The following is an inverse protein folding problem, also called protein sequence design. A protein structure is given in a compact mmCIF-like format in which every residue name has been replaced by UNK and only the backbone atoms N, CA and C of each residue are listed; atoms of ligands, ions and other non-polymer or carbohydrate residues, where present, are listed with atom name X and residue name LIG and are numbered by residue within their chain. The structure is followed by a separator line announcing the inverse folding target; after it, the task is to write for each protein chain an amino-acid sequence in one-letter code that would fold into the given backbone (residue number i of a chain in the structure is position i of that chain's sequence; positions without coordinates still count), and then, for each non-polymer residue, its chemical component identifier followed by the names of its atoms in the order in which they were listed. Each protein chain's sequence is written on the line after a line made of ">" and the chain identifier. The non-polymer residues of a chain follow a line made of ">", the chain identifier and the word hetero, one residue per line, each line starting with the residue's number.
data_IF_253143288508
#
_entry.id   IF_253143288508
#
_cell.length_a   1.000
_cell.length_b   1.000
_cell.length_c   1.000
_cell.angle_alpha   90.00
_cell.angle_beta   90.00
_cell.angle_gamma   90.00
#
_symmetry.space_group_name_H-M   'P 1'
#
loop_
_entity.id
_entity.type
_entity.pdbx_description
1 polymer ?
#
# COMPACT_ATOMS: atom_id res chain seq x y z
N UNK A 1 -35.33 -1.48 11.60
CA UNK A 1 -33.72 -1.08 11.36
C UNK A 1 -33.14 -0.03 9.86
N UNK A 2 -33.89 -0.47 9.10
CA UNK A 2 -33.48 0.82 7.90
C UNK A 2 -34.47 2.03 8.58
N UNK A 3 -35.73 2.03 8.91
CA UNK A 3 -36.54 3.38 8.92
C UNK A 3 -35.79 4.30 9.79
N UNK A 4 -34.50 4.14 10.54
CA UNK A 4 -33.99 5.41 11.24
C UNK A 4 -33.23 5.63 10.16
N UNK A 5 -32.58 5.39 8.94
CA UNK A 5 -31.62 5.71 8.04
C UNK A 5 -32.01 6.72 7.54
N UNK A 6 -32.90 7.12 7.26
CA UNK A 6 -33.61 8.47 6.51
C UNK A 6 -33.99 9.33 7.68
N UNK A 7 -33.96 9.01 8.64
CA UNK A 7 -34.17 10.11 9.91
C UNK A 7 -33.71 11.13 9.54
N UNK A 8 -33.86 12.31 9.78
CA UNK A 8 -33.65 13.69 9.49
C UNK A 8 -33.20 14.59 10.67
N UNK A 9 -34.07 13.97 11.95
CA UNK A 9 -33.24 14.10 12.87
C UNK A 9 -31.92 13.82 13.56
N UNK A 10 -31.22 11.92 13.33
CA UNK A 10 -30.43 11.68 13.57
C UNK A 10 -29.32 12.54 12.17
N UNK A 11 -29.70 12.75 11.18
CA UNK A 11 -28.65 13.20 10.02
C UNK A 11 -28.39 14.33 10.70
N UNK A 12 -28.94 15.84 11.27
CA UNK A 12 -28.97 16.70 12.09
C UNK A 12 -27.97 16.45 12.98
N UNK A 13 -28.44 15.56 13.69
CA UNK A 13 -27.36 14.99 15.03
C UNK A 13 -26.20 14.94 14.54
N UNK A 14 -25.86 13.81 13.52
CA UNK A 14 -25.00 13.52 12.64
C UNK A 14 -23.89 15.03 12.53
N UNK A 15 -24.36 15.47 11.30
CA UNK A 15 -23.58 16.66 10.65
C UNK A 15 -23.44 17.56 11.63
N UNK A 16 -24.01 18.09 13.08
CA UNK A 16 -23.63 18.61 13.87
C UNK A 16 -22.08 18.30 15.04
N UNK A 17 -22.05 17.05 14.84
CA UNK A 17 -20.63 16.25 15.46
C UNK A 17 -19.80 15.90 14.61
N UNK A 18 -20.00 16.64 13.10
CA UNK A 18 -19.08 16.19 12.70
C UNK A 18 -17.37 16.52 12.76
N UNK A 19 -17.22 16.92 13.65
CA UNK A 19 -15.87 17.45 14.15
C UNK A 19 -14.68 16.38 14.68
N UNK A 20 -15.57 15.74 15.16
CA UNK A 20 -14.21 13.90 15.39
C UNK A 20 -14.28 13.24 14.33
N UNK A 21 -15.16 13.94 13.41
CA UNK A 21 -14.82 12.84 11.60
C UNK A 21 -13.53 13.06 10.97
N UNK A 22 -13.76 14.90 10.98
CA UNK A 22 -12.31 15.80 10.58
C UNK A 22 -11.25 15.66 11.09
N UNK A 23 -11.20 15.16 12.71
CA UNK A 23 -10.05 15.12 13.20
C UNK A 23 -9.63 13.50 12.79
N UNK A 24 -10.55 12.42 12.71
CA UNK A 24 -9.79 11.39 12.28
C UNK A 24 -9.32 11.01 10.71
N UNK A 25 -10.42 11.79 10.23
CA UNK A 25 -9.66 12.00 8.64
C UNK A 25 -8.23 12.22 8.42
N UNK A 26 -7.89 13.70 9.55
CA UNK A 26 -6.64 14.15 9.58
C UNK A 26 -5.45 12.98 10.04
N UNK A 27 -6.16 12.42 10.74
CA UNK A 27 -4.92 10.83 11.43
C UNK A 27 -5.26 10.00 10.28
N UNK A 28 -6.20 9.75 9.76
CA UNK A 28 -5.93 8.57 9.08
C UNK A 28 -4.76 9.26 7.50
N UNK A 29 -5.31 10.71 6.80
CA UNK A 29 -4.34 10.68 5.91
C UNK A 29 -2.63 10.85 6.51
N UNK A 30 -2.53 11.24 7.93
CA UNK A 30 -1.09 11.47 8.84
C UNK A 30 -0.57 9.39 8.59
N UNK A 31 -1.41 8.63 8.79
CA UNK A 31 -0.87 7.76 8.72
C UNK A 31 -0.99 6.48 7.35
N UNK A 32 -1.60 7.37 6.48
CA UNK A 32 -1.63 6.68 5.17
C UNK A 32 0.21 7.53 4.14
N UNK A 33 0.21 8.59 4.99
CA UNK A 33 1.63 9.43 4.32
C UNK A 33 2.92 8.92 4.88
N UNK A 34 2.93 8.60 6.02
CA UNK A 34 3.83 8.24 7.07
C UNK A 34 4.16 6.29 6.79
N UNK A 35 3.00 5.67 6.86
CA UNK A 35 3.23 4.05 5.81
C UNK A 35 3.46 3.89 4.81
N UNK A 36 2.76 5.06 3.87
CA UNK A 36 3.41 4.70 2.82
C UNK A 36 4.76 5.12 2.30
N UNK A 37 5.25 6.07 3.42
CA UNK A 37 6.57 6.09 2.90
C UNK A 37 8.07 5.20 3.63
N UNK A 38 7.19 4.64 4.35
CA UNK A 38 7.86 3.36 5.46
C UNK A 38 7.94 2.22 3.94
N UNK A 39 6.41 1.99 3.53
CA UNK A 39 6.14 1.06 2.87
C UNK A 39 7.13 0.31 1.63
N UNK A 40 7.32 2.14 0.68
CA UNK A 40 7.79 2.37 -0.44
C UNK A 40 9.42 1.70 0.28
N UNK A 41 9.93 2.96 1.05
CA UNK A 41 11.39 2.48 1.28
C UNK A 41 11.76 0.99 1.89
N UNK A 42 11.05 0.36 2.75
CA UNK A 42 11.33 -0.92 3.16
C UNK A 42 10.78 -1.80 1.70
N UNK A 43 10.02 -1.50 1.61
CA UNK A 43 9.56 -2.68 0.27
C UNK A 43 10.77 -2.87 -0.66
N UNK A 44 10.92 -1.61 -1.39
CA UNK A 44 12.22 -1.32 -2.39
C UNK A 44 13.41 -2.48 -1.78
N UNK A 45 13.87 -1.95 -0.51
CA UNK A 45 14.77 -2.26 -0.29
C UNK A 45 14.96 -3.93 0.21
N UNK A 46 13.81 -4.54 0.57
CA UNK A 46 13.42 -5.61 0.38
C UNK A 46 13.45 -6.90 -0.94
N UNK A 47 12.49 -5.89 -1.94
CA UNK A 47 12.25 -6.49 -3.16
C UNK A 47 13.78 -6.22 -3.85
N UNK A 48 14.91 -5.59 -4.18
CA UNK A 48 16.09 -5.15 -4.67
C UNK A 48 16.61 -6.67 -3.44
N UNK A 49 16.86 -7.13 -2.57
CA UNK A 49 17.45 -7.74 -2.04
C UNK A 49 17.22 -9.32 -2.09
N UNK A 50 15.59 -9.92 -3.14
CA UNK A 50 15.07 -10.45 -3.52
C UNK A 50 16.08 -11.04 -4.53
N UNK A 51 16.02 -10.05 -5.41
CA UNK A 51 16.47 -10.24 -6.85
C UNK A 51 18.35 -10.17 -6.94
N UNK A 52 19.13 -10.10 -5.41
CA UNK A 52 20.27 -10.24 -5.63
C UNK A 52 20.88 -11.39 -5.69
N UNK A 53 22.06 -11.96 -5.79
CA UNK A 53 22.88 -12.89 -5.89
C UNK A 53 22.93 -13.50 -4.30
N UNK A 54 23.37 -12.66 -3.24
CA UNK A 54 23.42 -13.29 -1.89
C UNK A 54 22.19 -13.88 -1.49
N UNK A 55 22.65 -14.84 -1.00
CA UNK A 55 21.61 -15.99 -0.14
C UNK A 55 21.12 -15.21 0.88
N UNK A 56 21.92 -14.72 1.35
CA UNK A 56 21.29 -13.92 3.18
C UNK A 56 20.47 -12.87 2.93
N UNK A 57 20.14 -12.31 1.79
CA UNK A 57 19.83 -11.07 1.52
C UNK A 57 18.24 -11.88 0.92
N UNK A 58 18.29 -12.29 0.39
CA UNK A 58 17.25 -13.24 -0.61
C UNK A 58 16.45 -13.85 0.58
N UNK A 59 16.92 -14.38 1.47
CA UNK A 59 16.56 -15.26 2.90
C UNK A 59 15.88 -14.45 3.81
N UNK A 60 16.64 -13.41 4.16
CA UNK A 60 15.58 -12.12 4.82
C UNK A 60 14.60 -11.34 4.33
N UNK A 61 14.51 -11.34 2.80
CA UNK A 61 13.64 -10.45 2.24
C UNK A 61 12.39 -12.01 2.16
N UNK A 62 13.06 -13.02 1.83
CA UNK A 62 11.73 -14.01 1.57
C UNK A 62 10.78 -14.73 3.13
N UNK A 63 12.11 -14.46 4.86
CA UNK A 63 11.20 -14.46 5.77
C UNK A 63 10.38 -13.51 5.63
N UNK A 64 10.74 -12.05 5.58
CA UNK A 64 9.80 -10.71 6.05
C UNK A 64 8.37 -10.99 5.11
N UNK A 65 8.86 -11.67 4.26
CA UNK A 65 7.75 -11.44 2.82
C UNK A 65 6.66 -12.52 3.17
N UNK A 66 7.36 -14.02 3.78
CA UNK A 66 6.29 -15.00 4.20
C UNK A 66 5.67 -14.95 5.23
N UNK A 67 6.08 -13.98 6.39
CA UNK A 67 5.62 -13.64 7.83
C UNK A 67 4.48 -12.79 7.46
N UNK A 68 4.84 -11.41 6.72
CA UNK A 68 3.97 -10.63 7.03
C UNK A 68 2.23 -10.94 5.85
N UNK A 69 2.75 -11.67 4.41
CA UNK A 69 1.84 -11.92 3.46
C UNK A 69 0.73 -13.22 4.50
N UNK A 70 1.24 -14.11 5.01
CA UNK A 70 0.75 -15.31 5.46
C UNK A 70 0.00 -15.10 7.31
N UNK A 71 0.21 -13.75 7.33
CA UNK A 71 -0.37 -13.62 8.72
C UNK A 71 -1.76 -12.63 8.76
N UNK A 72 -2.49 -12.13 9.28
CA UNK A 72 -3.93 -11.37 9.32
C UNK A 72 -2.91 -9.94 9.97
N UNK A 73 -3.21 -8.81 8.89
CA UNK A 73 -2.86 -7.57 9.53
C UNK A 73 -3.64 -6.96 10.65
N UNK A 74 -4.90 -7.45 11.38
CA UNK A 74 -5.45 -7.06 12.61
C UNK A 74 -5.02 -7.70 13.09
N UNK A 75 -4.38 -9.24 13.26
CA UNK A 75 -3.73 -9.75 14.20
C UNK A 75 -1.91 -9.29 14.97
N UNK A 76 -1.21 -8.81 13.84
CA UNK A 76 -0.15 -8.36 13.73
C UNK A 76 -0.41 -6.65 14.51
N UNK A 77 -1.46 -5.62 14.27
CA UNK A 77 -1.99 -4.77 15.27
C UNK A 77 -2.04 -4.74 16.07
N UNK A 78 -2.75 -6.22 16.83
CA UNK A 78 -3.11 -6.47 18.13
C UNK A 78 -1.97 -6.52 18.83
N UNK A 79 -1.05 -7.38 18.30
CA UNK A 79 -0.27 -7.79 18.69
C UNK A 79 1.02 -6.94 18.99
N UNK A 80 1.06 -5.65 18.10
CA UNK A 80 1.88 -4.88 18.13
C UNK A 80 1.45 -3.68 19.36
N UNK A 81 0.23 -3.61 19.39
CA UNK A 81 -0.64 -2.86 20.33
C UNK A 81 -0.26 -3.34 22.19
N UNK A 82 -0.31 -4.67 22.36
CA UNK A 82 -0.54 -5.10 23.53
C UNK A 82 0.89 -5.76 23.54
N UNK A 83 2.22 -6.26 23.21
CA UNK A 83 2.90 -6.36 23.37
C UNK A 83 4.31 -5.94 23.28
N UNK A 84 3.98 -4.46 22.09
CA UNK A 84 5.04 -3.31 21.68
C UNK A 84 5.88 -2.74 22.80
N UNK A 85 4.46 -2.21 24.07
CA UNK A 85 4.93 -1.56 24.88
C UNK A 85 5.99 -2.07 25.94
N UNK A 86 5.42 -3.79 25.73
CA UNK A 86 6.44 -4.56 26.93
C UNK A 86 7.90 -4.90 26.61
N UNK A 87 7.61 -5.42 25.12
CA UNK A 87 9.19 -5.79 24.48
C UNK A 87 10.05 -3.93 24.80
N UNK A 88 9.71 -3.07 24.36
CA UNK A 88 10.12 -1.54 24.33
C UNK A 88 10.65 -1.73 25.87
N UNK A 89 10.02 -1.43 27.17
CA UNK A 89 10.26 -2.28 28.59
C UNK A 89 11.90 -3.02 28.88
N UNK A 90 11.36 -3.80 27.77
CA UNK A 90 12.45 -4.98 28.28
C UNK A 90 13.93 -4.73 27.46
N UNK A 91 13.46 -4.01 26.65
CA UNK A 91 15.11 -3.92 25.39
C UNK A 91 15.76 -2.37 26.64
N UNK A 92 14.82 -1.15 27.01
CA UNK A 92 15.34 -0.27 27.00
C UNK A 92 15.57 -0.32 28.82
N UNK A 93 15.47 -1.32 29.38
CA UNK A 93 15.19 -0.95 31.12
C UNK A 93 13.94 -0.19 31.61
N UNK A 94 13.24 0.28 31.02
CA UNK A 94 12.75 1.14 31.72
C UNK A 94 11.52 0.62 32.96
N UNK A 95 11.15 1.34 33.97
CA UNK A 95 10.83 0.90 34.76
C UNK A 95 9.12 0.09 34.71
N UNK A 96 8.58 0.75 33.69
CA UNK A 96 7.04 0.19 33.00
C UNK A 96 6.87 0.59 31.60
N UNK A 97 5.82 -0.44 31.24
CA UNK A 97 5.65 0.07 30.00
C UNK A 97 5.67 0.97 29.13
N UNK A 98 6.71 1.29 28.22
CA UNK A 98 6.74 2.52 27.31
C UNK A 98 5.86 2.75 26.50
N UNK A 99 4.62 3.84 26.41
CA UNK A 99 3.75 4.31 26.09
C UNK A 99 4.15 4.48 24.25
N UNK A 100 3.59 3.68 23.69
CA UNK A 100 4.09 3.85 22.02
C UNK A 100 2.03 4.58 21.10
N UNK A 101 2.44 6.35 20.74
CA UNK A 101 1.24 7.09 20.94
C UNK A 101 0.75 5.92 19.51
N UNK A 102 -0.86 6.11 19.55
CA UNK A 102 -1.72 5.13 18.52
C UNK A 102 -0.59 5.70 17.04
N UNK A 103 -0.76 6.53 16.42
CA UNK A 103 -0.20 7.09 15.22
C UNK A 103 1.02 6.43 14.61
N UNK A 104 1.78 5.78 15.67
CA UNK A 104 2.90 5.45 15.78
C UNK A 104 2.59 3.47 15.75
N UNK A 105 1.72 3.44 16.08
CA UNK A 105 1.25 2.09 15.91
C UNK A 105 0.85 1.53 14.82
N UNK A 106 -0.44 2.75 14.23
CA UNK A 106 -1.13 3.02 12.72
C UNK A 106 0.19 2.92 11.85
N UNK A 107 0.74 3.91 11.70
CA UNK A 107 1.76 3.59 10.36
C UNK A 107 2.94 2.39 10.42
N UNK A 108 3.11 2.26 11.61
CA UNK A 108 4.16 0.85 11.66
C UNK A 108 3.35 -0.07 10.88
N UNK A 109 2.23 -0.61 11.88
CA UNK A 109 1.80 -1.57 11.54
C UNK A 109 0.96 -1.94 9.62
N UNK A 110 0.26 -0.56 9.02
CA UNK A 110 0.11 -0.92 7.80
C UNK A 110 1.75 -0.40 7.37
N UNK A 111 2.59 0.21 7.37
CA UNK A 111 3.57 0.52 6.37
C UNK A 111 4.18 -0.90 6.39
N UNK A 112 4.76 -1.90 7.66
CA UNK A 112 5.69 -2.81 7.90
C UNK A 112 4.57 -3.68 6.64
N UNK A 113 3.38 -4.06 7.09
CA UNK A 113 2.62 -5.08 6.48
C UNK A 113 2.78 -4.34 4.75
N UNK A 114 2.43 -3.60 4.18
CA UNK A 114 2.44 -3.20 3.08
C UNK A 114 4.05 -3.18 2.21
N UNK A 115 5.04 -3.09 2.85
CA UNK A 115 6.08 -2.97 2.81
C UNK A 115 6.66 -4.64 2.04
N UNK A 116 5.88 -5.81 2.61
CA UNK A 116 6.10 -7.19 2.05
C UNK A 116 5.35 -7.39 0.96
N UNK A 117 4.26 -6.61 0.01
CA UNK A 117 3.59 -6.57 -0.57
C UNK A 117 4.21 -5.33 -1.68
N UNK A 118 5.00 -4.51 -1.55
CA UNK A 118 5.60 -3.49 -2.48
C UNK A 118 7.14 -4.53 -2.86
N UNK A 119 7.66 -5.03 -1.82
CA UNK A 119 8.75 -6.18 -2.16
C UNK A 119 8.45 -6.83 -3.53
N UNK A 120 7.37 -7.56 -2.98
CA UNK A 120 6.70 -8.47 -4.21
C UNK A 120 6.48 -8.04 -5.61
N UNK A 121 5.92 -6.18 -5.62
CA UNK A 121 5.89 -5.61 -6.98
C UNK A 121 7.31 -5.70 -7.05
N UNK A 122 8.07 -4.79 -6.81
CA UNK A 122 9.59 -4.43 -6.99
C UNK A 122 10.02 -5.75 -7.76
N UNK A 123 10.00 -6.77 -7.01
CA UNK A 123 10.68 -8.66 -7.35
C UNK A 123 10.35 -8.81 -8.47
N UNK A 124 8.72 -8.57 -8.48
CA UNK A 124 7.72 -9.27 -9.98
C UNK A 124 8.03 -7.87 -11.15
N UNK A 125 8.24 -6.79 -11.12
CA UNK A 125 8.87 -6.07 -12.00
C UNK A 125 9.98 -6.07 -12.53
N UNK A 126 10.88 -6.02 -11.78
CA UNK A 126 12.78 -6.30 -11.99
C UNK A 126 13.07 -7.41 -12.69
N UNK A 127 12.13 -8.93 -12.35
CA UNK A 127 11.94 -9.93 -13.00
C UNK A 127 11.16 -10.21 -14.32
N UNK A 128 10.48 -9.06 -14.92
CA UNK A 128 9.45 -9.43 -15.58
C UNK A 128 10.33 -8.43 -17.29
N UNK A 129 11.20 -7.64 -16.94
CA UNK A 129 12.00 -7.08 -17.86
C UNK A 129 13.04 -8.70 -18.47
N UNK A 130 12.63 -8.68 -19.92
CA UNK A 130 13.06 -10.18 -20.81
C UNK A 130 14.92 -10.07 -20.82
N UNK A 131 15.69 -11.12 -20.09
CA UNK A 131 16.84 -11.53 -20.16
C UNK A 131 17.58 -11.17 -21.51
N UNK A 132 17.02 -11.41 -22.85
CA UNK A 132 17.09 -10.47 -23.89
C UNK A 132 17.95 -8.91 -24.24
N UNK A 133 17.21 -8.16 -23.15
CA UNK A 133 17.32 -6.60 -22.99
C UNK A 133 18.70 -6.14 -22.00
N UNK A 134 18.73 -7.08 -21.53
CA UNK A 134 20.46 -7.39 -20.39
C UNK A 134 21.74 -7.78 -21.51
N UNK A 135 21.19 -9.03 -22.06
CA UNK A 135 22.52 -9.36 -23.11
C UNK A 135 22.67 -8.82 -24.40
N UNK A 136 21.93 -7.93 -24.93
CA UNK A 136 22.00 -7.00 -26.04
C UNK A 136 22.65 -5.95 -25.54
N UNK A 137 22.48 -5.19 -23.79
CA UNK A 137 23.16 -4.49 -23.64
C UNK A 137 24.50 -4.25 -23.55
N UNK A 138 24.83 -6.24 -23.08
CA UNK A 138 25.90 -6.27 -22.51
C UNK A 138 27.12 -6.54 -23.87
N UNK A 139 26.27 -7.23 -25.22
CA UNK A 139 27.17 -7.52 -26.42
C UNK A 139 27.38 -5.89 -26.87
N UNK A 140 26.71 -5.13 -26.68
CA UNK A 140 26.66 -3.38 -26.89
C UNK A 140 28.30 -3.05 -26.30
N UNK A 141 28.86 -3.28 -25.58
CA UNK A 141 29.46 -3.14 -24.19
C UNK A 141 29.15 -2.32 -22.98
N UNK A 142 27.49 -2.22 -22.70
CA UNK A 142 27.69 -1.57 -21.16
C UNK A 142 28.07 -3.01 -20.22
N UNK A 143 28.67 -2.25 -19.25
CA UNK A 143 28.93 -3.06 -18.33
C UNK A 143 27.45 -3.08 -17.77
N UNK A 144 27.42 -4.28 -16.61
CA UNK A 144 26.13 -4.71 -15.83
C UNK A 144 25.59 -3.37 -15.09
N UNK A 145 25.80 -2.76 -14.88
CA UNK A 145 25.53 -1.38 -14.16
C UNK A 145 24.76 -0.45 -14.96
N UNK A 146 25.39 0.06 -16.03
CA UNK A 146 24.76 0.41 -17.33
C UNK A 146 23.72 0.04 -17.33
N UNK A 147 23.98 -1.12 -18.13
CA UNK A 147 22.65 -1.80 -18.17
C UNK A 147 21.10 -1.86 -17.46
N UNK A 148 21.34 -1.78 -16.20
CA UNK A 148 20.34 -1.88 -15.09
C UNK A 148 19.92 -0.32 -15.03
N UNK A 149 20.54 0.41 -15.00
CA UNK A 149 20.94 1.75 -14.94
C UNK A 149 19.53 2.69 -15.76
N UNK A 150 20.14 2.22 -17.33
CA UNK A 150 19.93 2.47 -18.38
C UNK A 150 18.95 1.93 -19.41
N UNK A 151 18.88 0.84 -19.05
CA UNK A 151 17.59 -0.41 -19.62
C UNK A 151 16.58 -1.10 -18.90
N UNK A 152 17.65 -1.95 -17.76
CA UNK A 152 16.12 -2.43 -16.71
C UNK A 152 15.49 -1.49 -15.86
N UNK A 153 15.72 -0.74 -15.44
CA UNK A 153 15.16 0.38 -14.00
C UNK A 153 14.39 0.97 -14.73
N UNK A 154 14.47 1.77 -15.93
CA UNK A 154 13.42 2.56 -16.23
C UNK A 154 12.13 1.57 -17.20
N UNK A 155 12.09 0.41 -17.85
CA UNK A 155 11.33 -0.59 -17.85
C UNK A 155 10.14 -0.87 -16.61
N UNK A 156 11.24 -1.36 -15.68
CA UNK A 156 10.79 -1.70 -14.27
C UNK A 156 9.83 -0.91 -14.03
N UNK A 157 10.31 0.57 -13.41
CA UNK A 157 9.61 1.62 -13.39
C UNK A 157 8.24 1.57 -13.82
N UNK A 158 7.77 1.37 -15.33
CA UNK A 158 6.63 1.48 -15.93
C UNK A 158 5.90 0.40 -15.50
N UNK A 159 6.54 -1.27 -15.36
CA UNK A 159 5.73 -1.75 -14.99
C UNK A 159 5.18 -2.09 -13.14
N UNK A 160 6.00 -1.40 -13.18
CA UNK A 160 5.39 -1.62 -11.27
C UNK A 160 4.77 -0.54 -10.60
N UNK A 161 4.70 0.63 -11.52
CA UNK A 161 4.20 1.73 -11.16
C UNK A 161 2.61 1.64 -11.15
N UNK A 162 1.74 1.08 -11.72
CA UNK A 162 0.66 0.58 -11.70
C UNK A 162 0.27 -0.34 -9.88
N UNK A 163 0.61 -1.39 -10.32
CA UNK A 163 0.55 -2.33 -8.98
C UNK A 163 0.67 -1.57 -7.73
N UNK A 164 1.94 -0.49 -7.68
CA UNK A 164 2.56 0.22 -6.33
C UNK A 164 0.77 0.95 -6.19
N UNK A 165 0.70 2.03 -7.65
CA UNK A 165 -0.09 2.51 -6.54
C UNK A 165 -1.91 1.74 -6.34
N UNK A 166 -2.11 0.85 -6.64
CA UNK A 166 -2.85 -0.19 -6.50
C UNK A 166 -2.54 -0.52 -5.27
N UNK A 167 -1.38 -0.66 -4.27
CA UNK A 167 -1.15 -1.05 -2.72
C UNK A 167 -0.85 0.51 -2.35
N UNK A 168 -1.02 1.34 -2.95
CA UNK A 168 -1.25 2.73 -2.14
C UNK A 168 -3.30 2.86 -1.55
N UNK A 169 -3.87 2.33 -2.47
CA UNK A 169 -5.12 2.38 -2.18
C UNK A 169 -5.44 1.10 -1.29
N UNK A 170 -4.82 -0.38 -1.51
CA UNK A 170 -5.04 -1.05 -0.37
C UNK A 170 -4.74 -0.56 1.21
N UNK A 171 -3.60 0.10 0.88
CA UNK A 171 -2.67 0.61 1.90
C UNK A 171 -3.95 2.05 2.75
N UNK A 172 -4.60 2.64 2.43
CA UNK A 172 -5.42 3.63 2.75
C UNK A 172 -6.81 2.90 3.45
N UNK A 173 -7.28 1.86 2.74
CA UNK A 173 -8.53 1.26 3.40
C UNK A 173 -7.69 0.20 4.82
N UNK A 174 -6.71 -0.18 4.76
CA UNK A 174 -6.18 -0.66 5.86
C UNK A 174 -5.92 -0.57 6.87
N UNK A 175 -5.63 1.50 6.87
CA UNK A 175 -5.71 2.38 7.97
C UNK A 175 -7.02 1.68 8.85
N UNK A 176 -8.04 1.78 8.63
CA UNK A 176 -9.75 1.11 9.42
C UNK A 176 -8.37 0.07 10.39
N UNK A 177 -7.79 -0.44 10.36
CA UNK A 177 -7.61 -1.32 11.42
C UNK A 177 -7.27 -0.27 12.83
N UNK A 178 -7.03 0.28 12.70
CA UNK A 178 -6.21 1.44 13.55
C UNK A 178 -7.51 1.97 15.06
N UNK A 179 -8.95 1.36 14.25
CA UNK A 179 -9.68 1.07 15.41
C UNK A 179 -10.03 0.48 16.40
N UNK A 180 -9.33 -0.76 15.79
CA UNK A 180 -9.18 -1.95 16.95
C UNK A 180 -7.91 -2.01 17.64
N UNK A 181 -7.24 -0.51 18.12
CA UNK A 181 -6.37 -0.22 18.75
C UNK A 181 -6.28 0.98 19.31
N UNK A 182 -7.77 2.10 19.68
CA UNK A 182 -8.03 3.04 19.50
C UNK A 182 -6.90 4.28 18.98
N UNK A 183 -6.93 4.06 18.10
CA UNK A 183 -6.19 4.95 16.68
C UNK A 183 -6.17 6.60 16.71
N UNK A 184 -7.37 6.37 16.87
CA UNK A 184 -8.08 7.63 16.65
C UNK A 184 -8.05 8.53 15.23
N UNK A 185 -8.25 7.06 14.14
CA UNK A 185 -8.38 7.35 12.57
C UNK A 185 -9.83 7.71 12.84
N UNK A 186 -10.25 7.78 11.25
CA UNK A 186 -11.52 7.95 10.95
C UNK A 186 -12.65 6.89 11.10
N UNK A 187 -12.11 5.73 10.99
CA UNK A 187 -13.00 4.37 11.76
C UNK A 187 -13.22 4.14 13.14
N UNK A 188 -12.43 4.83 13.54
CA UNK A 188 -12.42 4.78 15.36
C UNK A 188 -13.38 5.74 15.89
N UNK A 189 -12.80 6.97 15.00
CA UNK A 189 -13.91 8.08 15.47
C UNK A 189 -15.42 7.90 15.27
N UNK A 190 -16.01 7.37 13.93
CA UNK A 190 -16.89 6.30 13.40
C UNK A 190 -17.60 5.49 14.39
N UNK A 191 -16.76 4.73 15.10
CA UNK A 191 -17.58 3.41 15.67
C UNK A 191 -17.54 3.57 16.93
N UNK A 192 -17.02 5.00 17.90
CA UNK A 192 -17.41 5.80 18.70
C UNK A 192 -18.66 6.83 18.98
N UNK A 193 -18.42 7.46 17.29
CA UNK A 193 -19.96 8.14 17.45
C UNK A 193 -21.00 7.09 17.31
N UNK A 194 -21.13 5.62 16.35
CA UNK A 194 -22.20 4.87 16.60
C UNK A 194 -22.59 4.34 17.83
N UNK A 195 -21.09 3.81 18.79
CA UNK A 195 -21.49 3.55 19.91
C UNK A 195 -22.33 4.69 21.08
N UNK A 196 -21.99 5.65 21.00
CA UNK A 196 -22.90 6.62 21.64
C UNK A 196 -24.07 7.03 21.49
N UNK A 197 -24.69 7.52 19.86
CA UNK A 197 -25.57 7.67 19.65
C UNK A 197 -26.78 6.28 19.10
N UNK A 198 -26.31 5.29 18.76
CA UNK A 198 -26.36 4.04 18.21
C UNK A 198 -27.23 4.50 16.54
N UNK A 199 -26.98 5.62 16.24
CA UNK A 199 -27.02 6.00 14.78
C UNK A 199 -25.95 5.47 13.37
N UNK A 200 -26.54 4.64 12.61
CA UNK A 200 -25.58 4.08 11.82
C UNK A 200 -25.28 5.35 10.65
N UNK A 201 -25.77 6.16 10.75
CA UNK A 201 -25.06 7.66 9.66
C UNK A 201 -23.94 7.66 10.00
N UNK A 202 -23.27 7.55 10.93
CA UNK A 202 -21.71 7.41 11.13
C UNK A 202 -20.88 6.62 10.30
N UNK A 203 -22.17 5.28 10.23
CA UNK A 203 -20.57 4.57 8.97
C UNK A 203 -20.84 4.95 7.56
N UNK A 204 -22.15 5.72 7.61
CA UNK A 204 -22.40 6.29 6.19
C UNK A 204 -21.64 7.19 6.08
N UNK A 205 -21.19 8.58 6.76
CA UNK A 205 -20.28 9.78 6.45
C UNK A 205 -18.75 8.92 6.50
N UNK A 206 -18.79 7.83 7.67
CA UNK A 206 -16.99 7.12 7.34
C UNK A 206 -16.58 6.60 5.78
N UNK A 207 -17.80 5.79 5.26
CA UNK A 207 -17.79 5.51 3.68
C UNK A 207 -17.54 6.73 3.08
N UNK A 208 -18.32 7.61 3.28
CA UNK A 208 -18.27 8.53 2.49
C UNK A 208 -16.97 9.57 2.39
N UNK A 209 -16.26 9.68 3.65
CA UNK A 209 -14.83 9.87 3.77
C UNK A 209 -13.98 9.74 3.18
N UNK A 210 -14.09 8.04 3.47
CA UNK A 210 -13.03 7.40 2.80
C UNK A 210 -13.25 7.16 1.36
N UNK A 211 -14.34 7.28 1.13
CA UNK A 211 -14.56 7.42 -0.99
C UNK A 211 -13.86 9.01 -1.38
N UNK A 212 -14.39 9.77 -0.64
CA UNK A 212 -13.10 10.98 -1.34
C UNK A 212 -11.57 10.53 -1.26
N UNK A 213 -11.20 10.02 -0.25
CA UNK A 213 -9.92 9.86 -0.35
C UNK A 213 -9.43 8.98 -1.55
N UNK A 214 -10.10 7.73 -1.75
CA UNK A 214 -9.85 6.83 -2.27
C UNK A 214 -10.30 7.06 -4.07
N UNK A 215 -11.09 7.59 -4.53
CA UNK A 215 -11.97 7.88 -5.55
C UNK A 215 -11.09 8.51 -6.37
N UNK A 216 -10.22 9.80 -5.96
CA UNK A 216 -9.42 10.50 -6.53
C UNK A 216 -8.20 9.23 -6.99
N UNK A 217 -7.67 8.49 -6.01
CA UNK A 217 -6.35 7.79 -6.19
C UNK A 217 -6.79 6.26 -7.06
N UNK A 218 -7.96 6.46 -7.18
CA UNK A 218 -7.99 5.58 -8.34
C UNK A 218 -8.12 5.55 -9.60
N UNK A 219 -8.64 6.82 -9.94
CA UNK A 219 -8.84 7.57 -11.11
C UNK A 219 -7.35 7.44 -11.57
N UNK A 220 -6.28 8.29 -10.77
CA UNK A 220 -5.26 8.84 -11.10
C UNK A 220 -4.32 6.71 -11.67
N UNK A 221 -4.82 5.56 -10.39
CA UNK A 221 -4.46 4.25 -10.48
C UNK A 221 -4.99 3.94 -12.02
N UNK A 222 -6.08 4.27 -12.55
CA UNK A 222 -6.47 3.48 -14.21
C UNK A 222 -5.77 4.66 -14.99
N UNK A 223 -6.07 5.81 -14.68
CA UNK A 223 -5.20 6.75 -15.48
C UNK A 223 -3.55 6.28 -16.30
N UNK A 224 -2.97 6.05 -15.29
CA UNK A 224 -1.02 5.66 -15.02
C UNK A 224 -1.34 4.40 -15.87
N UNK A 225 -2.52 3.36 -15.48
CA UNK A 225 -2.79 2.00 -16.14
C UNK A 225 -2.68 2.07 -18.03
N UNK A 226 -3.75 3.39 -18.21
CA UNK A 226 -3.54 3.03 -19.61
C UNK A 226 -2.65 3.77 -20.39
N UNK A 227 -2.38 4.69 -20.00
CA UNK A 227 -1.20 5.17 -20.36
C UNK A 227 0.05 4.58 -20.36
N UNK A 228 -0.06 3.64 -19.55
CA UNK A 228 1.35 2.51 -19.55
C UNK A 228 1.32 1.22 -20.61
N UNK A 229 -0.15 1.09 -20.81
CA UNK A 229 -1.02 -0.20 -21.82
C UNK A 229 -0.35 0.58 -23.11
N UNK A 230 -0.56 1.85 -23.35
CA UNK A 230 -0.33 2.43 -24.65
C UNK A 230 0.75 1.83 -25.09
N UNK A 231 0.68 0.82 -26.08
CA UNK A 231 2.24 0.24 -27.01
C UNK A 231 2.56 1.69 -27.70
N UNK A 232 3.71 1.99 -28.12
CA UNK A 232 3.71 2.48 -29.41
C UNK A 232 3.21 1.72 -30.34
N UNK A 233 2.33 1.76 -30.96
CA UNK A 233 1.57 1.00 -32.22
C UNK A 233 2.88 0.32 -32.60
N UNK A 234 3.15 -0.75 -32.96
CA UNK A 234 3.60 -1.32 -34.05
C UNK A 234 3.86 -0.97 -35.04
N UNK A 235 4.98 -0.81 -35.62
CA UNK A 235 5.13 -0.78 -36.96
C UNK A 235 4.04 -1.97 -37.72
N UNK A 236 2.56 -1.15 -38.40
CA UNK A 236 1.96 -2.58 -38.83
C UNK A 236 2.72 -2.93 -40.08
N UNK A 237 2.89 -4.52 -39.51
CA UNK A 237 3.24 -5.91 -40.42
C UNK A 237 2.85 -5.43 -41.85
N UNK A 238 1.56 -4.77 -42.25
CA UNK A 238 0.92 -4.17 -43.35
C UNK A 238 1.44 -3.10 -43.91
N UNK A 239 2.34 -2.84 -43.49
CA UNK A 239 3.50 -1.59 -44.25
C UNK A 239 5.15 -2.84 -44.75
N UNK A 240 5.22 -3.92 -44.30
CA UNK A 240 6.35 -4.61 -44.78
C UNK A 240 6.12 -5.75 -45.70
N UNK A 241 4.39 -5.91 -46.29
CA UNK A 241 4.23 -6.13 -47.29
C UNK A 241 4.53 -8.20 -47.07
N UNK A 242 3.96 -8.45 -45.58
CA UNK A 242 4.38 -9.77 -45.20
C UNK A 242 3.01 -10.21 -44.42
N UNK A 243 1.93 -9.58 -45.08
CA UNK A 243 0.71 -10.20 -44.94
C UNK A 243 0.04 -11.52 -45.44
N UNK A 244 1.13 -12.25 -46.22
CA UNK A 244 0.94 -13.64 -46.66
C UNK A 244 1.60 -14.79 -46.02
N UNK A 245 2.40 -14.67 -44.79
CA UNK A 245 2.91 -15.79 -44.24
C UNK A 245 2.29 -17.04 -42.84
N UNK A 246 1.31 -16.63 -43.06
CA UNK A 246 0.04 -17.10 -42.14
C UNK A 246 -0.66 -18.22 -43.10
N UNK A 247 -0.72 -18.67 -43.97
CA UNK A 247 -1.45 -19.41 -44.89
C UNK A 247 -0.09 -20.81 -45.76
N UNK A 248 0.62 -20.87 -44.95
CA UNK A 248 1.78 -22.28 -45.46
C UNK A 248 1.94 -23.44 -44.05
#
# INVERSE_FOLDING_TARGET
>A
MLEGLFDADRWSTTFQNMGPFWEGFGVTLQVVVAGLLLSLVLGTLLGVFSTTRSRVLRAISRVYVEFYQNTPLPVQVLFMYMAGPQFLQAITGADQPVRIAPFVLGFLGVGLYHAAYISEVIRTGIEAVPRGQMEAAQSQGFTRAQAYWYIVLPQTFKIILPPLCNQALNLVKNTSVLALVAGGDLMYRSDNFVSLYGYLQGYIVCCLMYFIICFPLAMLVQWLQRRSQERPRGVSLAGLGLDNVEEA
#
